data_IF_967655839794
#
_entry.id   IF_967655839794
#
_cell.length_a   1.000
_cell.length_b   1.000
_cell.length_c   1.000
_cell.angle_alpha   90.00
_cell.angle_beta   90.00
_cell.angle_gamma   90.00
#
_symmetry.space_group_name_H-M   'P 1'
#
loop_
_entity.id
_entity.type
_entity.pdbx_description
1 polymer ?
#
# COMPACT_ATOMS: atom_id res chain seq x y z
N UNK A 1 -9.59 20.52 -15.67
CA UNK A 1 -9.33 19.46 -14.74
C UNK A 1 -9.89 19.08 -13.56
N UNK A 2 -10.08 18.13 -12.94
CA UNK A 2 -11.79 17.57 -12.56
C UNK A 2 -10.58 17.08 -11.08
N UNK A 3 -10.79 18.31 -10.04
CA UNK A 3 -10.40 18.02 -9.08
C UNK A 3 -11.91 17.62 -7.92
N UNK A 4 -11.29 15.87 -7.98
CA UNK A 4 -12.61 15.11 -7.58
C UNK A 4 -12.61 15.84 -6.08
N UNK A 5 -13.82 15.76 -5.61
CA UNK A 5 -14.22 15.80 -4.04
C UNK A 5 -13.52 14.59 -3.24
N UNK A 6 -13.07 14.87 -2.34
CA UNK A 6 -12.87 14.10 -0.94
C UNK A 6 -13.27 12.47 -1.32
N UNK A 7 -15.14 12.53 -1.15
CA UNK A 7 -15.93 11.58 -1.17
C UNK A 7 -15.71 11.10 -2.25
N UNK A 8 -15.48 11.85 -3.46
CA UNK A 8 -15.15 10.90 -4.82
C UNK A 8 -14.46 10.50 -5.18
N UNK A 9 -13.28 10.74 -4.22
CA UNK A 9 -11.95 10.23 -4.28
C UNK A 9 -12.12 9.02 -3.53
N UNK A 10 -12.45 8.86 -2.38
CA UNK A 10 -12.77 7.91 -1.26
C UNK A 10 -13.77 6.59 -2.40
N UNK A 11 -14.84 7.28 -2.74
CA UNK A 11 -15.57 6.72 -2.94
C UNK A 11 -15.06 5.39 -4.60
N UNK A 12 -14.33 6.16 -5.37
CA UNK A 12 -13.59 5.74 -6.51
C UNK A 12 -12.51 4.86 -6.61
N UNK A 13 -12.04 4.87 -4.99
CA UNK A 13 -10.82 3.85 -4.75
C UNK A 13 -11.58 2.76 -4.05
N UNK A 14 -12.43 2.72 -3.38
CA UNK A 14 -13.41 1.77 -2.42
C UNK A 14 -14.18 0.97 -3.82
N UNK A 15 -14.80 1.33 -5.40
CA UNK A 15 -14.81 0.68 -6.18
C UNK A 15 -13.72 0.14 -6.76
N UNK A 16 -12.53 0.72 -6.96
CA UNK A 16 -11.89 0.18 -7.56
C UNK A 16 -11.05 -1.24 -6.76
N UNK A 17 -10.84 -1.23 -5.13
CA UNK A 17 -10.94 -2.10 -4.26
C UNK A 17 -11.40 -3.08 -4.60
N UNK A 18 -12.96 -3.58 -4.80
CA UNK A 18 -13.69 -4.30 -5.01
C UNK A 18 -13.81 -4.35 -6.74
N UNK A 19 -13.06 -4.10 -7.20
CA UNK A 19 -12.71 -4.46 -8.69
C UNK A 19 -12.21 -5.35 -8.87
N UNK A 20 -10.60 -5.05 -7.68
CA UNK A 20 -9.42 -5.80 -7.74
C UNK A 20 -9.98 -7.34 -7.01
N UNK A 21 -10.91 -7.23 -6.25
CA UNK A 21 -11.49 -8.97 -5.19
C UNK A 21 -12.33 -9.51 -6.37
N UNK A 22 -12.95 -8.70 -7.34
CA UNK A 22 -14.38 -9.43 -8.06
C UNK A 22 -14.62 -9.71 -9.59
N UNK A 23 -13.59 -8.88 -10.16
CA UNK A 23 -13.34 -8.78 -11.49
C UNK A 23 -12.61 -9.74 -11.98
N UNK A 24 -13.23 -10.53 -13.69
CA UNK A 24 -12.34 -11.25 -14.42
C UNK A 24 -10.86 -10.83 -14.44
N UNK A 25 -9.99 -11.62 -14.42
CA UNK A 25 -8.65 -11.69 -13.96
C UNK A 25 -7.81 -11.14 -15.27
N UNK A 26 -8.27 -11.26 -16.18
CA UNK A 26 -7.59 -10.94 -17.61
C UNK A 26 -7.42 -9.41 -17.61
N UNK A 27 -8.16 -8.36 -17.49
CA UNK A 27 -8.70 -7.08 -17.87
C UNK A 27 -7.89 -6.32 -16.92
N UNK A 28 -7.81 -6.67 -15.90
CA UNK A 28 -7.34 -5.80 -14.62
C UNK A 28 -5.91 -6.20 -14.33
N UNK A 29 -5.47 -7.01 -15.00
CA UNK A 29 -3.80 -7.52 -15.02
C UNK A 29 -3.35 -6.81 -16.49
N UNK A 30 -4.05 -6.92 -17.30
CA UNK A 30 -3.74 -6.12 -18.56
C UNK A 30 -3.16 -4.28 -18.18
N UNK A 31 -4.10 -3.98 -17.29
CA UNK A 31 -4.40 -2.49 -16.34
C UNK A 31 -3.28 -2.42 -15.17
N UNK A 32 -2.78 -3.12 -14.86
CA UNK A 32 -2.52 -3.79 -13.44
C UNK A 32 -1.38 -2.54 -12.64
N UNK A 33 -0.56 -2.09 -14.01
CA UNK A 33 0.54 -1.24 -13.63
C UNK A 33 -0.57 0.62 -13.42
N UNK A 34 -1.16 0.55 -14.51
CA UNK A 34 -2.31 1.88 -14.31
C UNK A 34 -2.60 2.15 -13.28
N UNK A 35 -3.56 0.84 -12.67
CA UNK A 35 -3.82 1.04 -11.85
C UNK A 35 -3.16 1.41 -10.05
N UNK A 36 -2.09 0.38 -10.54
CA UNK A 36 -0.82 0.75 -9.37
C UNK A 36 -0.56 2.67 -9.22
N UNK A 37 0.03 2.80 -10.24
CA UNK A 37 0.34 4.27 -10.69
C UNK A 37 -0.72 5.34 -10.02
N UNK A 38 -1.54 4.87 -10.63
CA UNK A 38 -3.26 5.55 -10.15
C UNK A 38 -3.65 5.82 -8.71
N UNK A 39 -3.39 4.79 -7.70
CA UNK A 39 -3.51 4.21 -6.41
C UNK A 39 -2.65 5.24 -6.20
N UNK A 40 -1.76 4.75 -5.96
CA UNK A 40 -0.28 5.29 -5.69
C UNK A 40 0.25 6.76 -6.11
N UNK A 41 -0.19 7.46 -6.27
CA UNK A 41 -0.57 8.82 -6.55
C UNK A 41 -1.45 9.47 -5.61
N UNK A 42 -1.95 8.72 -4.66
CA UNK A 42 -2.68 9.57 -3.50
C UNK A 42 -2.31 9.22 -2.39
N UNK A 43 -1.11 8.25 -2.59
CA UNK A 43 0.03 8.38 -0.76
C UNK A 43 0.09 8.96 0.04
N UNK A 44 0.47 10.48 -0.55
CA UNK A 44 1.02 11.77 -0.04
C UNK A 44 -0.59 12.75 0.09
N UNK A 45 -1.11 12.00 0.17
CA UNK A 45 -2.84 13.01 0.11
C UNK A 45 -2.93 13.89 1.66
N UNK A 46 -3.74 15.19 1.59
CA UNK A 46 -3.65 16.00 2.52
C UNK A 46 -3.90 15.17 3.62
N UNK A 47 -5.63 14.00 3.51
CA UNK A 47 -6.60 13.66 4.35
C UNK A 47 -6.08 12.58 4.77
N UNK A 48 -6.04 12.40 6.03
CA UNK A 48 -5.66 10.84 6.21
C UNK A 48 -6.39 9.57 5.37
N UNK A 49 -7.77 9.94 6.06
CA UNK A 49 -8.66 8.56 5.09
C UNK A 49 -8.51 8.32 3.76
N UNK A 50 -7.86 9.30 2.82
CA UNK A 50 -7.48 8.67 1.60
C UNK A 50 -6.00 8.06 1.76
N UNK A 51 -5.12 8.80 2.63
CA UNK A 51 -3.61 7.91 2.79
C UNK A 51 -4.19 6.47 3.16
N UNK A 52 -4.83 6.32 4.45
CA UNK A 52 -5.27 5.05 4.69
C UNK A 52 -6.03 4.03 3.94
N UNK A 53 -6.90 4.86 3.07
CA UNK A 53 -7.36 3.76 2.00
C UNK A 53 -6.02 3.32 0.87
N UNK A 54 -5.14 4.03 0.79
CA UNK A 54 -3.86 3.84 -0.17
C UNK A 54 -2.83 2.41 0.84
N UNK A 55 -2.73 2.90 1.89
CA UNK A 55 -1.79 1.84 2.59
C UNK A 55 -3.02 0.38 2.92
N UNK A 56 -4.31 0.46 2.99
CA UNK A 56 -5.09 -1.15 2.68
C UNK A 56 -4.67 -1.76 1.18
N UNK A 57 -4.66 -0.55 0.10
CA UNK A 57 -4.73 -1.10 -1.29
C UNK A 57 -3.09 -1.72 -1.42
N UNK A 58 -2.24 -1.40 -0.71
CA UNK A 58 -1.00 -1.66 -0.77
C UNK A 58 -0.75 -3.43 -1.21
N UNK A 59 -1.29 -4.04 -0.18
CA UNK A 59 -1.19 -5.53 -0.14
C UNK A 59 -1.92 -6.46 -0.85
N UNK A 60 -2.83 -5.60 -0.75
CA UNK A 60 -3.98 -5.85 -2.07
C UNK A 60 -3.21 -6.09 -3.61
N UNK A 61 -2.81 -4.82 -4.20
CA UNK A 61 -2.06 -4.81 -5.07
C UNK A 61 -1.05 -5.88 -5.28
N UNK A 62 0.03 -6.23 -4.15
CA UNK A 62 0.78 -7.04 -4.30
C UNK A 62 0.42 -8.83 -4.72
N UNK A 63 -1.18 -8.98 -3.68
CA UNK A 63 -1.49 -10.61 -3.84
C UNK A 63 -2.15 -10.34 -5.20
N UNK A 64 -2.35 -9.57 -5.99
CA UNK A 64 -3.53 -9.62 -7.26
C UNK A 64 -2.41 -9.64 -8.15
N UNK A 65 -1.28 -8.82 -8.16
CA UNK A 65 -0.12 -9.45 -9.54
C UNK A 65 1.28 -9.36 -8.82
N UNK A 66 1.75 -10.36 -7.77
CA UNK A 66 2.83 -10.06 -7.26
C UNK A 66 4.25 -10.44 -7.92
N UNK A 67 4.59 -10.45 -9.35
CA UNK A 67 5.45 -10.52 -9.93
C UNK A 67 5.53 -9.12 -10.59
N UNK A 68 4.75 -8.69 -10.90
CA UNK A 68 4.62 -6.97 -11.27
C UNK A 68 5.11 -6.18 -10.02
N UNK A 69 4.27 -6.39 -9.07
CA UNK A 69 4.63 -5.57 -8.39
C UNK A 69 5.38 -5.82 -7.54
N UNK A 70 6.35 -6.89 -7.08
CA UNK A 70 7.83 -7.02 -7.28
C UNK A 70 8.98 -6.35 -7.53
N UNK A 71 8.53 -6.33 -9.18
CA UNK A 71 9.61 -5.32 -10.32
C UNK A 71 9.35 -4.43 -10.27
N UNK A 72 8.25 -3.81 -10.26
CA UNK A 72 7.83 -2.16 -10.68
C UNK A 72 7.48 -1.46 -9.09
N UNK A 73 7.32 -1.84 -8.01
CA UNK A 73 6.78 -1.29 -7.10
C UNK A 73 7.24 -1.34 -6.01
N UNK A 74 7.57 -2.59 -5.56
CA UNK A 74 7.67 -2.98 -4.10
C UNK A 74 9.34 -2.25 -3.60
N UNK A 75 10.60 -1.69 -3.77
CA UNK A 75 11.56 -1.32 -3.52
C UNK A 75 10.63 0.23 -2.96
N UNK A 76 9.62 0.82 -4.09
CA UNK A 76 9.67 2.51 -3.31
C UNK A 76 8.26 2.56 -2.39
N UNK A 77 7.59 1.07 -2.36
CA UNK A 77 6.32 1.00 -1.42
C UNK A 77 7.01 0.48 -0.07
N UNK A 78 8.17 -0.03 -0.16
CA UNK A 78 9.08 -0.51 1.39
C UNK A 78 9.88 0.12 1.74
N UNK A 79 10.08 1.61 1.14
CA UNK A 79 11.16 3.17 1.56
C UNK A 79 9.54 3.75 2.36
N UNK A 80 8.63 3.94 1.33
CA UNK A 80 7.13 4.92 1.84
C UNK A 80 6.83 4.04 3.14
N UNK A 81 6.89 2.93 2.96
CA UNK A 81 6.21 1.95 4.62
C UNK A 81 7.29 2.91 5.49
N UNK A 82 8.63 2.35 4.83
CA UNK A 82 9.68 2.79 6.22
C UNK A 82 9.97 4.15 6.60
N UNK A 83 9.32 4.99 5.56
CA UNK A 83 9.30 6.18 6.21
C UNK A 83 8.14 6.74 7.06
N UNK A 84 7.28 6.18 6.61
CA UNK A 84 6.03 6.26 7.90
C UNK A 84 6.33 6.01 9.46
N UNK A 85 6.78 4.40 9.23
CA UNK A 85 7.13 3.87 10.60
C UNK A 85 8.49 4.75 11.52
N UNK A 86 9.21 5.36 10.80
CA UNK A 86 10.02 6.13 11.51
C UNK A 86 10.02 7.80 11.84
N UNK A 87 9.18 8.21 11.02
CA UNK A 87 8.57 9.57 11.19
C UNK A 87 8.12 9.46 12.77
N UNK A 88 7.48 8.59 13.01
CA UNK A 88 6.67 8.44 14.44
C UNK A 88 5.26 9.25 14.51
N UNK A 89 4.47 9.49 15.44
CA UNK A 89 2.82 10.44 15.09
C UNK A 89 3.44 12.04 14.99
N UNK A 90 4.18 12.63 14.62
CA UNK A 90 4.44 14.13 14.21
C UNK A 90 4.14 14.78 12.85
N UNK A 91 3.91 14.03 11.98
CA UNK A 91 3.52 14.39 10.90
C UNK A 91 2.36 13.84 9.94
N UNK A 92 1.98 12.54 10.58
CA UNK A 92 0.34 12.30 10.27
C UNK A 92 -0.10 10.85 11.74
N UNK A 93 -0.82 12.07 12.02
CA UNK A 93 -1.33 11.05 13.34
C UNK A 93 -1.96 9.56 12.99
N UNK A 94 -1.74 8.49 13.84
CA UNK A 94 -2.28 7.01 13.55
C UNK A 94 -2.21 6.78 11.80
N UNK A 95 -1.22 7.27 11.08
CA UNK A 95 -0.86 6.25 9.95
C UNK A 95 0.26 5.54 10.25
N UNK A 96 1.01 5.49 10.93
CA UNK A 96 2.15 4.95 11.55
C UNK A 96 1.24 3.39 12.00
N UNK A 97 0.41 3.22 12.64
CA UNK A 97 -0.56 1.99 13.27
C UNK A 97 -1.16 1.63 12.21
N UNK A 98 -1.71 2.26 10.64
CA UNK A 98 -1.98 1.53 9.39
C UNK A 98 -0.87 1.16 8.59
N UNK A 99 0.33 1.88 8.59
CA UNK A 99 1.22 1.51 8.12
C UNK A 99 2.31 0.08 8.59
N UNK A 100 2.26 -0.47 10.37
CA UNK A 100 2.45 -1.80 10.60
C UNK A 100 1.70 -2.49 10.13
N UNK A 101 0.67 -1.96 9.85
CA UNK A 101 -0.70 -3.31 9.25
C UNK A 101 -0.74 -3.64 7.57
N UNK A 102 -0.13 -2.44 7.14
CA UNK A 102 -0.02 -3.29 6.14
C UNK A 102 1.35 -3.36 5.23
N UNK A 103 2.09 -3.41 6.41
CA UNK A 103 3.75 -3.85 5.97
C UNK A 103 3.49 -5.58 6.64
N UNK A 104 2.72 -6.01 7.87
CA UNK A 104 2.55 -7.02 7.97
C UNK A 104 1.40 -7.83 6.87
N UNK A 105 0.67 -6.97 6.37
CA UNK A 105 -0.72 -7.92 5.14
C UNK A 105 0.94 -8.24 3.93
N UNK A 106 1.46 -6.98 3.51
CA UNK A 106 2.61 -7.25 2.47
C UNK A 106 3.58 -8.63 3.09
N UNK A 107 3.99 -8.61 3.89
CA UNK A 107 4.77 -9.85 3.98
C UNK A 107 3.87 -10.79 3.65
N UNK A 108 2.50 -11.40 4.05
CA UNK A 108 1.99 -12.34 3.97
C UNK A 108 1.44 -12.37 2.39
N UNK A 109 1.15 -11.00 1.86
CA UNK A 109 0.87 -11.32 0.50
C UNK A 109 2.06 -11.71 -0.27
N UNK A 110 3.49 -11.43 -0.05
CA UNK A 110 4.57 -11.51 -0.87
C UNK A 110 5.74 -12.55 -0.40
N UNK A 111 5.52 -13.24 0.70
CA UNK A 111 6.39 -14.38 1.51
C UNK A 111 7.77 -14.20 1.11
N UNK A 112 8.49 -14.98 0.94
CA UNK A 112 10.18 -15.09 0.80
C UNK A 112 10.48 -13.94 -0.07
N UNK A 113 9.74 -13.28 -1.03
CA UNK A 113 9.90 -12.74 -1.91
C UNK A 113 9.82 -11.15 -1.39
N UNK A 114 9.63 -11.24 -0.13
CA UNK A 114 9.88 -9.39 0.59
C UNK A 114 11.46 -9.47 0.97
N UNK A 115 12.01 -10.69 1.32
CA UNK A 115 13.47 -10.77 1.75
C UNK A 115 14.50 -10.30 0.87
N UNK A 116 13.93 -10.18 -0.47
CA UNK A 116 14.80 -9.90 -1.70
C UNK A 116 15.04 -8.31 -1.93
N UNK A 117 14.42 -7.81 -0.57
CA UNK A 117 14.55 -6.19 -0.71
C UNK A 117 14.63 -5.79 0.55
N UNK A 118 14.28 -6.56 1.88
CA UNK A 118 14.68 -5.89 3.12
C UNK A 118 15.16 -7.19 4.10
N UNK A 119 15.87 -7.45 4.76
CA UNK A 119 16.07 -8.36 5.59
C UNK A 119 15.17 -8.51 6.59
N UNK A 120 14.59 -9.64 6.54
CA UNK A 120 13.33 -10.50 7.77
C UNK A 120 13.91 -9.75 9.05
N UNK A 121 15.14 -9.57 9.66
CA UNK A 121 15.15 -8.36 10.83
C UNK A 121 15.01 -7.47 11.22
N UNK A 122 15.12 -6.35 9.68
CA UNK A 122 14.76 -5.27 9.84
C UNK A 122 12.77 -5.29 10.09
N UNK A 123 12.42 -5.96 9.49
CA UNK A 123 10.86 -6.30 9.27
C UNK A 123 10.38 -6.45 10.49
N UNK A 124 10.87 -7.52 11.11
CA UNK A 124 10.97 -7.97 12.62
C UNK A 124 11.01 -7.26 14.23
N UNK A 125 12.01 -6.28 14.16
CA UNK A 125 12.16 -5.35 14.73
C UNK A 125 11.59 -4.05 14.36
N UNK A 126 11.27 -3.93 13.33
CA UNK A 126 9.98 -2.59 13.33
C UNK A 126 8.83 -3.06 13.62
N UNK A 127 8.11 -4.44 13.72
CA UNK A 127 7.10 -4.82 14.31
C UNK A 127 7.10 -5.26 15.77
N UNK A 128 8.17 -5.38 16.22
CA UNK A 128 8.29 -5.36 17.37
C UNK A 128 8.16 -3.92 18.30
N UNK A 129 8.70 -3.24 17.79
CA UNK A 129 9.38 -1.53 17.90
C UNK A 129 7.75 -1.30 18.31
N UNK A 130 6.65 -1.12 17.39
CA UNK A 130 5.30 -1.22 17.34
C UNK A 130 4.57 -1.88 18.30
N UNK A 131 4.68 -2.89 19.24
CA UNK A 131 4.33 -3.68 19.87
C UNK A 131 4.52 -2.58 21.26
N UNK A 132 5.27 -1.95 21.15
CA UNK A 132 5.75 -1.34 22.66
C UNK A 132 5.34 0.28 22.92
#
# INVERSE_FOLDING_TARGET
>A
GLKGRPESIHGSLLVLGELLKYTKVDFMKIKFRETCDTILKYKDQKHADIRRVVLRMIPRLAEFQPTIFRTHYLKDIMQYLFGLLKAGSTQHPGDREHAYIALGDLAVAMGISLLSVAPMDSITQVLRTGLQ
#
